data_IF_364357614886
#
_entry.id   IF_364357614886
#
_cell.length_a   1.000
_cell.length_b   1.000
_cell.length_c   1.000
_cell.angle_alpha   90.00
_cell.angle_beta   90.00
_cell.angle_gamma   90.00
#
_symmetry.space_group_name_H-M   'P 1'
#
loop_
_entity.id
_entity.type
_entity.pdbx_description
1 polymer ?
#
# COMPACT_ATOMS: atom_id res chain seq x y z
N UNK A 1 4.03 -10.33 -17.40
CA UNK A 1 3.41 -8.73 -17.35
C UNK A 1 4.86 -8.36 -17.47
N UNK A 2 4.82 -7.06 -18.52
CA UNK A 2 5.95 -6.38 -18.71
C UNK A 2 6.36 -5.74 -17.64
N UNK A 3 7.95 -5.62 -17.38
CA UNK A 3 8.04 -4.68 -15.45
C UNK A 3 7.72 -2.97 -16.25
N UNK A 4 7.49 -2.91 -17.44
CA UNK A 4 7.48 -1.35 -17.83
C UNK A 4 6.38 -0.74 -18.45
N UNK A 5 5.83 0.20 -18.48
CA UNK A 5 5.13 1.44 -19.28
C UNK A 5 5.34 2.23 -18.93
N UNK A 6 4.61 3.13 -20.28
CA UNK A 6 5.38 4.39 -20.55
C UNK A 6 3.90 5.06 -19.90
N UNK A 7 3.82 7.02 -19.23
CA UNK A 7 3.24 7.33 -18.83
C UNK A 7 3.11 8.73 -19.36
N UNK A 8 2.39 9.57 -20.16
CA UNK A 8 2.27 10.48 -20.43
C UNK A 8 1.51 11.53 -19.40
N UNK A 9 2.16 13.10 -19.15
CA UNK A 9 1.70 13.96 -18.64
C UNK A 9 0.73 14.49 -19.34
N UNK A 10 -0.48 15.53 -18.60
CA UNK A 10 -1.60 16.43 -18.89
C UNK A 10 -0.27 17.64 -19.59
N UNK A 11 0.91 17.58 -19.59
CA UNK A 11 1.61 18.53 -20.23
C UNK A 11 2.50 18.24 -21.27
N UNK A 12 2.47 16.93 -21.61
CA UNK A 12 3.33 16.09 -23.15
C UNK A 12 4.31 15.70 -22.28
N UNK A 13 4.95 15.65 -21.25
CA UNK A 13 6.11 15.02 -20.72
C UNK A 13 5.77 13.53 -20.31
N UNK A 14 7.12 12.47 -21.37
CA UNK A 14 7.17 11.29 -21.38
C UNK A 14 7.65 10.52 -19.94
N UNK A 15 7.05 9.82 -19.37
CA UNK A 15 7.84 9.00 -18.27
C UNK A 15 7.67 7.28 -18.35
N UNK A 16 9.06 6.89 -17.63
CA UNK A 16 9.11 5.02 -17.82
C UNK A 16 8.49 4.86 -16.50
N UNK A 17 7.85 3.64 -15.93
CA UNK A 17 7.82 3.41 -14.84
C UNK A 17 8.06 1.86 -14.62
N UNK A 18 9.19 1.53 -13.83
CA UNK A 18 8.96 0.27 -13.97
C UNK A 18 8.65 -0.64 -12.61
N UNK A 19 7.99 -1.56 -12.15
CA UNK A 19 7.46 -2.45 -11.49
C UNK A 19 8.06 -3.23 -10.63
N UNK A 20 9.31 -3.52 -11.21
CA UNK A 20 10.34 -4.74 -10.27
C UNK A 20 11.27 -3.83 -9.84
N UNK A 21 11.63 -2.22 -10.70
CA UNK A 21 12.55 -1.07 -9.69
C UNK A 21 11.81 -0.46 -8.41
N UNK A 22 10.49 -0.04 -8.83
CA UNK A 22 9.48 1.17 -7.79
C UNK A 22 10.15 2.47 -8.49
N UNK A 23 10.70 2.71 -9.84
CA UNK A 23 11.25 3.66 -10.21
C UNK A 23 10.52 4.37 -11.53
N UNK A 24 10.35 5.67 -11.41
CA UNK A 24 9.77 6.67 -12.18
C UNK A 24 10.95 7.64 -13.26
N UNK A 25 10.98 7.53 -14.38
CA UNK A 25 12.17 8.09 -14.93
C UNK A 25 11.64 8.92 -16.01
N UNK A 26 11.95 10.35 -16.38
CA UNK A 26 11.89 11.30 -17.57
C UNK A 26 12.75 10.74 -18.64
N UNK A 27 11.55 10.18 -19.50
CA UNK A 27 12.23 9.39 -20.79
C UNK A 27 11.71 10.12 -22.02
N UNK A 28 12.76 10.40 -23.07
CA UNK A 28 12.49 11.03 -24.05
C UNK A 28 11.68 10.03 -25.10
N UNK A 29 10.60 10.01 -26.18
CA UNK A 29 10.03 9.65 -27.02
C UNK A 29 10.56 7.97 -27.71
N UNK A 30 11.90 8.76 -27.82
CA UNK A 30 12.66 7.65 -28.76
C UNK A 30 13.03 6.46 -27.93
N UNK A 31 12.67 6.00 -26.48
CA UNK A 31 12.83 5.09 -25.76
C UNK A 31 11.95 4.47 -26.46
N UNK A 32 10.68 4.71 -25.72
CA UNK A 32 8.96 4.28 -26.44
C UNK A 32 9.25 3.14 -28.17
N UNK A 33 9.26 4.21 -28.63
CA UNK A 33 9.87 4.19 -30.14
C UNK A 33 10.58 2.86 -30.31
N UNK A 34 12.23 2.74 -29.61
CA UNK A 34 12.82 1.32 -29.56
C UNK A 34 11.92 0.00 -28.89
N UNK A 35 11.80 0.80 -27.86
CA UNK A 35 10.92 -0.71 -27.34
C UNK A 35 9.52 -0.69 -28.13
N UNK A 36 9.20 -0.12 -28.85
CA UNK A 36 7.63 -1.01 -29.98
C UNK A 36 8.43 -1.55 -30.78
N UNK A 37 9.66 -1.30 -31.13
CA UNK A 37 10.56 -2.20 -32.53
C UNK A 37 10.79 -3.30 -31.77
N UNK A 38 11.43 -3.29 -30.69
CA UNK A 38 12.17 -4.68 -29.54
C UNK A 38 11.22 -5.56 -30.08
N UNK A 39 10.12 -5.00 -29.34
CA UNK A 39 8.58 -6.04 -29.34
C UNK A 39 8.26 -6.83 -30.79
N UNK A 40 8.78 -5.84 -31.48
CA UNK A 40 8.45 -6.62 -32.95
C UNK A 40 9.28 -7.48 -33.65
N UNK A 41 10.71 -7.05 -33.04
CA UNK A 41 11.82 -7.82 -33.35
C UNK A 41 12.75 -6.96 -34.68
N UNK A 42 12.13 -5.84 -34.61
CA UNK A 42 12.64 -4.68 -36.11
C UNK A 42 13.60 -4.02 -35.51
N UNK A 43 14.32 -3.91 -34.27
CA UNK A 43 15.22 -3.48 -34.02
C UNK A 43 16.85 -3.13 -34.70
N UNK A 44 16.94 -4.54 -34.89
CA UNK A 44 18.14 -4.76 -35.37
C UNK A 44 17.95 -4.04 -37.07
N UNK A 45 16.92 -3.51 -37.68
CA UNK A 45 16.42 -2.85 -38.53
C UNK A 45 16.25 -1.72 -38.44
N UNK A 46 16.10 -1.22 -37.49
CA UNK A 46 16.03 0.62 -37.37
C UNK A 46 16.85 1.28 -38.21
N UNK A 47 17.78 1.47 -38.70
CA UNK A 47 18.69 2.03 -39.45
C UNK A 47 18.27 2.09 -41.13
N UNK A 48 18.21 0.76 -41.35
CA UNK A 48 17.09 0.21 -42.81
C UNK A 48 15.43 0.82 -42.49
N UNK A 49 15.14 1.08 -41.19
CA UNK A 49 13.67 1.46 -41.34
C UNK A 49 13.83 3.38 -41.33
N UNK A 50 15.02 3.79 -40.46
CA UNK A 50 15.11 5.48 -40.71
C UNK A 50 15.54 5.76 -42.36
N UNK A 51 16.48 4.84 -42.69
CA UNK A 51 16.88 5.84 -43.69
C UNK A 51 15.92 5.35 -45.17
N UNK A 52 14.64 4.52 -44.95
CA UNK A 52 13.84 4.09 -45.81
C UNK A 52 13.08 5.68 -46.14
N UNK A 53 12.22 5.86 -47.74
CA UNK A 53 11.00 6.28 -47.75
C UNK A 53 10.19 6.67 -47.16
N UNK A 54 10.17 7.60 -46.54
CA UNK A 54 8.55 8.64 -45.81
C UNK A 54 9.25 7.87 -44.60
N UNK A 55 10.56 8.48 -43.54
CA UNK A 55 10.56 8.11 -42.14
C UNK A 55 10.46 9.05 -41.49
N UNK A 56 8.74 9.59 -40.70
CA UNK A 56 8.81 10.34 -39.66
C UNK A 56 9.90 10.64 -38.93
N UNK A 57 10.82 9.34 -38.54
CA UNK A 57 11.95 9.57 -37.56
C UNK A 57 12.93 10.69 -37.75
N UNK A 58 12.90 10.51 -39.06
CA UNK A 58 14.53 10.86 -39.69
C UNK A 58 14.77 12.20 -39.87
N UNK A 59 13.30 12.65 -39.63
CA UNK A 59 13.05 14.21 -40.31
C UNK A 59 12.60 14.83 -38.61
N UNK A 60 12.33 13.86 -38.00
CA UNK A 60 12.20 15.18 -36.59
C UNK A 60 13.25 14.86 -35.74
N UNK A 61 14.40 13.93 -35.70
CA UNK A 61 15.66 13.59 -34.96
C UNK A 61 16.81 13.54 -35.59
N UNK A 62 17.32 13.81 -35.07
CA UNK A 62 19.38 13.61 -35.40
C UNK A 62 19.69 12.74 -35.46
N UNK A 63 20.57 11.85 -36.31
CA UNK A 63 21.08 10.78 -36.05
C UNK A 63 21.88 10.31 -34.86
N UNK A 64 22.45 11.66 -34.62
CA UNK A 64 23.62 11.49 -32.74
C UNK A 64 22.21 11.03 -32.14
N UNK A 65 21.23 11.61 -32.09
CA UNK A 65 20.11 11.77 -31.01
C UNK A 65 19.70 10.29 -30.95
N UNK A 66 19.59 9.84 -32.15
CA UNK A 66 19.08 8.86 -32.55
C UNK A 66 19.78 7.47 -31.55
N UNK A 67 21.15 7.39 -31.89
CA UNK A 67 21.98 6.95 -31.34
C UNK A 67 22.42 6.67 -30.31
N UNK A 68 22.17 7.99 -29.46
CA UNK A 68 22.58 8.18 -28.46
C UNK A 68 21.18 6.99 -27.50
N UNK A 69 20.24 7.70 -28.00
CA UNK A 69 19.11 7.05 -27.12
C UNK A 69 18.56 5.64 -27.32
N UNK A 70 18.97 5.22 -28.19
CA UNK A 70 19.50 3.42 -28.63
C UNK A 70 20.33 2.75 -27.37
N UNK A 71 21.28 3.28 -27.45
CA UNK A 71 22.96 3.05 -26.79
C UNK A 71 21.91 3.10 -25.09
N UNK A 72 21.56 4.06 -24.74
CA UNK A 72 20.51 4.38 -23.47
C UNK A 72 19.41 3.22 -23.12
N UNK A 73 18.78 3.20 -24.10
CA UNK A 73 17.85 2.08 -24.82
C UNK A 73 18.34 0.63 -23.79
N UNK A 74 20.08 0.21 -24.87
CA UNK A 74 19.77 -1.16 -24.63
C UNK A 74 20.36 -1.06 -23.29
N UNK A 75 21.14 -0.26 -22.38
CA UNK A 75 21.79 0.41 -21.24
C UNK A 75 20.77 -0.28 -20.32
N UNK A 76 19.14 0.24 -20.52
CA UNK A 76 18.57 0.18 -19.61
C UNK A 76 17.96 -1.03 -19.55
N UNK A 77 17.56 -1.83 -20.90
CA UNK A 77 17.75 -3.52 -20.86
C UNK A 77 18.64 -4.22 -20.47
N UNK A 78 19.64 -3.78 -20.44
CA UNK A 78 21.06 -4.42 -19.22
C UNK A 78 20.72 -4.26 -17.62
N UNK A 79 20.49 -3.20 -17.19
CA UNK A 79 19.92 -3.16 -16.50
C UNK A 79 18.90 -3.53 -15.75
N UNK A 80 18.04 -4.35 -16.48
CA UNK A 80 16.71 -5.42 -16.12
C UNK A 80 15.80 -4.74 -16.53
N UNK A 81 15.17 -3.34 -16.89
CA UNK A 81 14.41 -2.73 -17.10
C UNK A 81 13.86 -3.36 -18.62
N UNK A 82 12.49 -3.25 -18.56
CA UNK A 82 11.90 -3.88 -20.00
C UNK A 82 11.63 -5.23 -19.82
N UNK A 83 11.96 -5.67 -18.15
CA UNK A 83 12.10 -7.45 -17.86
C UNK A 83 10.74 -7.98 -18.01
N UNK A 84 10.46 -8.95 -17.70
CA UNK A 84 8.89 -9.83 -17.42
C UNK A 84 8.53 -10.21 -16.22
N UNK A 85 7.62 -9.89 -15.55
CA UNK A 85 7.12 -10.56 -14.23
C UNK A 85 6.27 -11.40 -14.15
N UNK A 86 5.93 -12.10 -13.64
CA UNK A 86 5.11 -13.09 -13.13
C UNK A 86 3.72 -11.90 -12.01
N UNK A 87 2.66 -11.52 -12.63
CA UNK A 87 1.82 -10.51 -11.83
C UNK A 87 1.42 -11.55 -10.68
N UNK A 88 1.64 -11.45 -9.56
CA UNK A 88 1.05 -12.13 -7.93
C UNK A 88 -0.36 -12.08 -8.95
N UNK A 89 -0.83 -13.12 -9.01
CA UNK A 89 -2.40 -13.67 -9.11
C UNK A 89 -2.79 -12.93 -7.70
N UNK A 90 -3.87 -12.63 -8.05
CA UNK A 90 -4.97 -11.78 -6.60
C UNK A 90 -4.95 -13.02 -5.67
N UNK A 91 -4.83 -13.19 -4.43
CA UNK A 91 -4.96 -14.17 -3.98
C UNK A 91 -6.65 -14.56 -4.46
N UNK A 92 -7.12 -15.69 -4.91
CA UNK A 92 -8.77 -15.78 -4.38
C UNK A 92 -8.93 -15.85 -3.22
N UNK A 93 -9.67 -15.11 -2.58
CA UNK A 93 -10.49 -15.23 -1.26
C UNK A 93 -11.35 -16.09 -1.50
N UNK A 94 -11.69 -17.60 -0.98
CA UNK A 94 -12.62 -18.06 -0.84
C UNK A 94 -13.60 -17.90 1.04
N UNK A 95 -14.34 -18.50 1.34
CA UNK A 95 -14.78 -18.22 2.66
C UNK A 95 -14.12 -19.29 3.55
N UNK A 96 -12.63 -20.20 2.97
CA UNK A 96 -12.18 -21.33 4.03
C UNK A 96 -10.99 -19.88 4.28
N UNK A 97 -10.11 -19.47 3.30
CA UNK A 97 -9.23 -18.23 3.52
C UNK A 97 -9.82 -17.10 4.33
N UNK A 98 -10.88 -16.65 4.41
CA UNK A 98 -11.15 -15.74 5.01
C UNK A 98 -11.24 -15.74 5.98
N UNK A 99 -12.03 -17.13 6.73
CA UNK A 99 -11.80 -17.80 7.95
C UNK A 99 -10.73 -17.88 8.53
N UNK A 100 -9.61 -18.91 7.94
CA UNK A 100 -8.46 -19.00 8.43
C UNK A 100 -7.91 -17.55 8.86
N UNK A 101 -8.13 -16.45 8.25
CA UNK A 101 -7.31 -14.93 8.25
C UNK A 101 -7.95 -14.36 9.26
N UNK A 102 -9.02 -14.58 10.04
CA UNK A 102 -9.86 -13.72 10.89
C UNK A 102 -9.59 -14.47 12.24
N UNK A 103 -9.72 -16.00 12.01
CA UNK A 103 -9.22 -17.43 13.38
C UNK A 103 -7.52 -16.60 13.66
N UNK A 104 -6.57 -16.50 12.67
CA UNK A 104 -5.46 -15.83 13.28
C UNK A 104 -5.45 -14.63 13.06
N UNK A 105 -5.99 -13.44 13.18
CA UNK A 105 -5.60 -12.24 13.34
C UNK A 105 -4.82 -11.97 14.20
N UNK A 106 -3.48 -10.76 14.43
CA UNK A 106 -2.37 -10.22 15.24
C UNK A 106 -3.19 -9.04 15.60
N UNK A 107 -4.32 -7.95 14.64
CA UNK A 107 -3.96 -6.99 15.64
C UNK A 107 -5.62 -6.34 15.08
N UNK A 108 -5.79 -5.89 16.08
CA UNK A 108 -7.35 -5.17 16.07
C UNK A 108 -6.77 -3.26 16.38
N UNK A 109 -7.37 -2.90 15.57
CA UNK A 109 -7.36 -1.36 15.39
C UNK A 109 -8.63 -0.79 15.49
N UNK A 110 -9.12 0.04 17.13
CA UNK A 110 -10.39 0.78 16.88
C UNK A 110 -9.70 2.21 16.81
N UNK A 111 -10.26 2.69 16.29
CA UNK A 111 -11.15 4.65 15.94
C UNK A 111 -11.70 5.26 16.93
N UNK A 112 -10.94 5.24 18.05
CA UNK A 112 -11.81 5.52 19.59
C UNK A 112 -12.68 6.84 19.52
N UNK A 113 -12.15 7.82 18.28
CA UNK A 113 -12.72 9.07 17.99
C UNK A 113 -12.27 9.43 16.69
N UNK A 114 -13.61 10.16 15.45
CA UNK A 114 -12.78 10.95 14.46
C UNK A 114 -12.54 12.62 15.04
N UNK A 115 -12.90 12.89 16.32
CA UNK A 115 -12.66 14.18 16.88
C UNK A 115 -11.02 14.27 16.86
N UNK A 116 -11.00 15.56 16.52
CA UNK A 116 -9.10 15.82 16.82
C UNK A 116 -9.29 17.66 17.25
N UNK A 117 -8.37 17.75 17.86
CA UNK A 117 -7.62 18.88 18.71
C UNK A 117 -6.84 19.75 17.63
N UNK A 118 -6.89 19.31 16.81
CA UNK A 118 -5.31 20.01 15.40
C UNK A 118 -5.99 19.25 14.42
N UNK A 119 -5.27 20.26 13.54
CA UNK A 119 -5.78 20.93 12.33
C UNK A 119 -4.52 20.57 10.96
N UNK A 120 -4.46 19.34 11.00
CA UNK A 120 -2.74 19.21 10.60
C UNK A 120 -3.32 19.60 9.35
N UNK A 121 -2.17 19.96 8.14
CA UNK A 121 -1.99 20.34 6.65
C UNK A 121 -1.69 18.73 6.17
N UNK A 122 -1.09 17.69 6.61
CA UNK A 122 -0.69 16.58 6.16
C UNK A 122 -1.57 15.81 6.30
N UNK A 123 -2.68 15.69 7.47
CA UNK A 123 -3.84 14.96 7.85
C UNK A 123 -4.11 13.74 6.44
N UNK A 124 -4.59 12.81 6.69
CA UNK A 124 -5.29 11.65 5.93
C UNK A 124 -6.66 12.65 5.47
N UNK A 125 -7.11 13.27 6.22
CA UNK A 125 -8.68 13.41 6.11
C UNK A 125 -8.55 15.30 6.74
N UNK A 126 -7.28 15.89 5.66
CA UNK A 126 -6.90 17.45 5.77
C UNK A 126 -6.66 17.80 4.43
N UNK A 127 -6.78 18.81 3.99
CA UNK A 127 -6.92 19.48 2.73
C UNK A 127 -5.52 19.23 1.34
N UNK A 128 -5.32 18.28 2.33
CA UNK A 128 -4.05 18.07 1.12
C UNK A 128 -4.34 16.28 0.31
N UNK A 129 -5.57 15.95 0.79
CA UNK A 129 -6.02 14.93 0.10
C UNK A 129 -7.55 15.08 -0.32
N UNK A 130 -8.28 14.24 -1.22
CA UNK A 130 -9.53 13.77 -1.84
C UNK A 130 -10.56 12.72 -1.46
N UNK A 131 -11.40 12.80 -1.33
CA UNK A 131 -11.98 11.45 -0.91
C UNK A 131 -11.62 10.64 0.16
N UNK A 132 -12.20 11.83 1.26
CA UNK A 132 -12.51 10.62 2.85
C UNK A 132 -13.83 11.15 3.18
N UNK A 133 -14.46 10.51 4.48
CA UNK A 133 -15.40 10.80 4.77
C UNK A 133 -15.76 11.73 5.88
N UNK A 134 -16.12 12.97 5.65
CA UNK A 134 -15.97 14.21 6.68
C UNK A 134 -16.14 13.28 8.11
N UNK A 135 -15.41 14.11 8.93
CA UNK A 135 -15.23 13.84 10.29
C UNK A 135 -16.62 14.48 11.08
N UNK A 136 -17.29 13.60 12.29
CA UNK A 136 -18.18 14.21 12.32
C UNK A 136 -18.07 14.39 14.20
N UNK A 137 -17.07 14.12 14.71
CA UNK A 137 -17.04 14.39 16.04
C UNK A 137 -17.16 13.54 17.13
N UNK A 138 -17.45 11.70 16.26
CA UNK A 138 -18.13 10.73 17.02
C UNK A 138 -17.25 10.55 18.21
N UNK A 139 -17.51 10.28 19.16
CA UNK A 139 -16.96 9.47 19.86
C UNK A 139 -17.87 8.00 20.22
N UNK A 140 -16.41 6.59 19.55
CA UNK A 140 -16.74 5.24 19.73
C UNK A 140 -17.68 4.89 21.43
N UNK A 141 -18.90 4.38 21.44
CA UNK A 141 -18.75 3.95 22.58
C UNK A 141 -17.76 2.05 22.55
N UNK A 142 -18.16 1.76 24.43
CA UNK A 142 -17.86 0.21 24.28
C UNK A 142 -18.25 -0.64 24.28
N UNK A 143 -19.43 -0.43 23.98
CA UNK A 143 -20.61 -1.15 23.48
C UNK A 143 -19.74 -2.17 22.23
N UNK A 144 -19.71 -1.30 21.15
CA UNK A 144 -18.85 -1.75 19.81
C UNK A 144 -17.44 -2.51 20.16
N UNK A 145 -16.43 -2.18 21.08
CA UNK A 145 -15.50 -3.11 21.68
C UNK A 145 -16.08 -4.45 21.89
N UNK A 146 -16.86 -4.83 22.77
CA UNK A 146 -17.38 -5.99 22.88
C UNK A 146 -18.02 -6.89 21.96
N UNK A 147 -18.74 -6.04 20.76
CA UNK A 147 -19.38 -6.61 20.04
C UNK A 147 -18.08 -7.57 18.70
N UNK A 148 -17.45 -6.33 18.88
CA UNK A 148 -15.89 -7.11 17.91
C UNK A 148 -15.53 -8.18 18.55
N UNK A 149 -15.18 -8.30 19.95
CA UNK A 149 -14.68 -8.86 21.09
C UNK A 149 -15.42 -10.56 20.50
N UNK A 150 -16.69 -10.30 20.87
CA UNK A 150 -17.67 -11.26 20.85
C UNK A 150 -18.13 -12.03 19.35
N UNK A 151 -17.60 -11.42 18.69
CA UNK A 151 -17.66 -11.73 17.62
C UNK A 151 -16.63 -12.88 17.37
N UNK A 152 -15.42 -12.25 17.37
CA UNK A 152 -13.76 -12.87 17.31
C UNK A 152 -13.66 -14.28 18.41
N UNK A 153 -14.06 -14.13 19.69
CA UNK A 153 -13.74 -14.76 20.58
C UNK A 153 -14.04 -16.31 20.28
N UNK A 154 -15.06 -17.07 20.02
CA UNK A 154 -15.50 -18.14 19.04
C UNK A 154 -14.79 -18.49 18.32
N UNK A 155 -14.12 -17.78 16.92
CA UNK A 155 -12.81 -17.94 15.95
C UNK A 155 -11.67 -18.13 17.11
N UNK A 156 -11.07 -17.60 17.91
CA UNK A 156 -10.00 -17.76 18.30
C UNK A 156 -9.79 -19.14 19.34
N UNK A 157 -10.89 -19.65 20.12
CA UNK A 157 -11.45 -20.75 20.55
C UNK A 157 -11.83 -21.49 20.18
N UNK A 158 -11.49 -22.05 17.89
CA UNK A 158 -12.14 -22.52 17.00
C UNK A 158 -10.67 -23.54 16.92
N UNK A 159 -10.41 -24.76 16.22
CA UNK A 159 -9.32 -25.49 15.71
C UNK A 159 -8.83 -24.91 14.69
N UNK A 160 -9.61 -24.38 14.42
CA UNK A 160 -8.86 -23.26 12.91
C UNK A 160 -7.65 -22.09 13.39
N UNK A 161 -7.87 -21.61 14.64
CA UNK A 161 -6.97 -20.76 15.29
C UNK A 161 -5.13 -21.59 15.63
N UNK A 162 -4.32 -21.68 14.54
CA UNK A 162 -3.29 -22.24 14.32
C UNK A 162 -2.13 -21.72 15.27
N UNK A 163 -2.45 -21.11 16.47
CA UNK A 163 -1.43 -20.64 17.32
C UNK A 163 -1.91 -20.71 18.72
N UNK A 164 -0.46 -21.75 19.43
CA UNK A 164 -0.65 -22.16 20.73
C UNK A 164 -0.46 -20.81 21.92
N UNK A 165 -0.10 -19.50 21.19
CA UNK A 165 0.07 -19.01 22.12
C UNK A 165 -0.15 -17.17 21.35
N UNK A 166 -0.96 -17.26 20.56
CA UNK A 166 -0.90 -15.74 20.10
C UNK A 166 -0.60 -14.15 20.69
N UNK A 167 0.37 -13.47 20.77
CA UNK A 167 0.14 -11.94 20.74
C UNK A 167 -0.72 -11.57 19.64
N UNK A 168 -1.54 -10.86 20.57
CA UNK A 168 -2.93 -9.92 19.95
C UNK A 168 -3.08 -8.55 20.02
N UNK A 169 -2.33 -7.70 19.39
CA UNK A 169 -2.36 -6.07 19.56
C UNK A 169 -3.81 -5.77 19.78
N UNK A 170 -3.50 -4.94 20.36
CA UNK A 170 -5.37 -4.20 20.63
C UNK A 170 -4.82 -2.47 20.81
N UNK A 171 -4.57 -2.16 19.19
CA UNK A 171 -4.20 -0.33 19.01
C UNK A 171 -5.65 -0.12 19.20
N UNK A 172 -5.37 1.29 19.33
CA UNK A 172 -6.24 2.69 19.55
C UNK A 172 -5.57 4.35 18.52
N UNK A 173 -6.35 4.13 17.76
CA UNK A 173 -6.26 5.24 16.56
C UNK A 173 -7.36 6.08 16.82
N UNK A 174 -7.43 6.96 15.79
CA UNK A 174 -8.80 7.76 15.22
C UNK A 174 -8.01 9.65 15.11
N UNK A 175 -9.06 10.32 15.12
CA UNK A 175 -7.98 12.23 15.32
C UNK A 175 -7.06 12.27 16.35
N UNK A 176 -7.39 12.63 17.53
CA UNK A 176 -6.95 12.29 18.51
C UNK A 176 -7.47 11.41 19.80
N UNK A 177 -7.03 10.26 19.84
CA UNK A 177 -7.32 9.13 20.98
C UNK A 177 -7.15 9.57 21.83
N UNK A 178 -6.80 10.45 22.54
CA UNK A 178 -6.90 10.73 23.73
C UNK A 178 -7.87 11.72 24.73
N UNK A 179 -8.63 12.10 23.69
CA UNK A 179 -10.11 12.49 23.79
C UNK A 179 -11.17 11.89 24.16
N UNK A 180 -10.77 9.96 23.58
CA UNK A 180 -11.73 9.23 24.44
C UNK A 180 -11.03 8.12 25.46
N UNK A 181 -10.26 8.70 26.18
CA UNK A 181 -9.19 8.31 27.29
C UNK A 181 -9.90 7.04 27.74
N UNK A 182 -11.45 7.42 28.49
CA UNK A 182 -12.20 6.70 29.25
C UNK A 182 -12.80 5.25 28.32
N UNK A 183 -12.72 5.08 26.94
CA UNK A 183 -12.92 3.93 26.25
C UNK A 183 -11.65 3.25 26.29
N UNK A 184 -10.92 3.62 26.05
CA UNK A 184 -9.40 3.34 26.17
C UNK A 184 -9.05 2.46 27.31
N UNK A 185 -9.37 3.18 28.21
CA UNK A 185 -9.30 2.59 29.77
C UNK A 185 -10.33 1.56 29.50
N UNK A 186 -11.34 1.08 29.62
CA UNK A 186 -12.11 0.04 29.69
C UNK A 186 -11.75 -0.76 29.08
N UNK A 187 -11.45 -0.52 27.52
CA UNK A 187 -11.26 -1.65 26.65
C UNK A 187 -10.21 -2.19 27.16
N UNK A 188 -8.51 -1.38 27.90
CA UNK A 188 -7.76 -2.14 28.48
C UNK A 188 -8.20 -3.19 29.63
N UNK A 189 -8.77 -2.35 30.36
CA UNK A 189 -9.16 -3.44 31.67
C UNK A 189 -9.93 -4.68 31.09
N UNK A 190 -10.80 -4.33 30.62
CA UNK A 190 -11.81 -5.40 29.54
C UNK A 190 -10.56 -6.33 28.98
N UNK A 191 -9.67 -6.21 28.19
CA UNK A 191 -8.44 -7.19 27.74
C UNK A 191 -7.80 -7.82 28.64
N UNK A 192 -7.20 -7.17 29.60
CA UNK A 192 -6.84 -8.12 31.08
C UNK A 192 -7.95 -8.81 31.41
N UNK A 193 -8.87 -8.70 31.63
CA UNK A 193 -9.55 -10.00 32.08
C UNK A 193 -10.11 -10.49 31.26
N UNK A 194 -10.16 -10.71 30.19
CA UNK A 194 -10.38 -11.64 28.95
C UNK A 194 -9.35 -13.28 29.37
N UNK A 195 -9.49 -13.93 29.97
CA UNK A 195 -8.60 -15.37 29.73
C UNK A 195 -9.15 -16.53 28.93
N UNK A 196 -7.95 -16.02 27.81
CA UNK A 196 -8.03 -17.29 27.05
C UNK A 196 -6.36 -18.02 26.33
N UNK A 197 -6.85 -19.45 27.08
CA UNK A 197 -5.75 -20.18 27.03
C UNK A 197 -5.17 -20.14 25.91
N UNK A 198 -5.25 -19.94 24.35
CA UNK A 198 -4.32 -19.63 22.98
C UNK A 198 -3.90 -18.26 22.45
N UNK A 199 -4.61 -17.45 23.44
CA UNK A 199 -3.84 -15.93 23.19
C UNK A 199 -3.88 -14.68 24.11
N UNK A 200 -2.95 -13.90 24.26
CA UNK A 200 -2.77 -12.63 25.22
C UNK A 200 -2.70 -11.32 24.11
N UNK A 201 -3.62 -10.68 25.07
CA UNK A 201 -3.79 -9.30 24.47
C UNK A 201 -2.93 -8.03 24.90
N UNK A 202 -2.50 -7.62 24.13
CA UNK A 202 -1.26 -6.07 24.10
C UNK A 202 -1.97 -5.08 23.86
N UNK A 203 -2.54 -4.19 24.67
CA UNK A 203 -2.99 -2.64 24.37
C UNK A 203 -1.86 -2.03 23.67
N UNK A 204 -2.17 -1.10 22.86
CA UNK A 204 -0.96 0.08 22.28
C UNK A 204 -2.07 1.12 21.91
N UNK A 205 -1.64 2.33 22.34
CA UNK A 205 -1.98 3.54 22.11
C UNK A 205 -1.20 4.07 21.06
N UNK A 206 -1.55 4.49 19.69
CA UNK A 206 -0.88 5.26 18.95
C UNK A 206 -1.51 6.48 18.86
N UNK A 207 -0.59 8.13 19.37
CA UNK A 207 -0.90 9.50 19.15
C UNK A 207 0.03 10.22 18.85
N UNK A 208 -0.28 11.49 18.45
CA UNK A 208 0.67 11.97 17.40
C UNK A 208 2.16 12.27 18.13
N UNK A 209 2.45 12.38 19.21
CA UNK A 209 3.20 12.48 20.07
C UNK A 209 3.97 11.16 20.86
N UNK A 210 3.35 9.81 20.60
CA UNK A 210 3.87 8.84 21.20
C UNK A 210 3.01 7.56 20.57
N UNK A 211 4.50 6.63 20.70
CA UNK A 211 3.90 5.13 20.73
C UNK A 211 3.94 4.92 22.08
N UNK A 212 2.54 4.72 22.93
CA UNK A 212 2.75 4.01 24.04
C UNK A 212 2.31 2.58 24.04
N UNK A 213 3.32 1.95 24.70
CA UNK A 213 2.83 0.40 25.07
C UNK A 213 1.91 0.42 26.48
N UNK A 214 0.47 0.24 26.57
CA UNK A 214 -0.10 0.27 27.41
C UNK A 214 -0.04 -0.81 28.83
N UNK A 215 1.30 -1.04 29.48
CA UNK A 215 1.33 -2.07 30.12
C UNK A 215 1.73 -0.80 31.72
N UNK A 216 0.42 -2.07 32.65
CA UNK A 216 0.24 -1.52 33.75
C UNK A 216 0.28 -0.10 34.56
N UNK A 217 -0.21 0.52 33.83
CA UNK A 217 -0.47 2.07 33.90
C UNK A 217 -1.91 2.58 34.20
N UNK A 218 -3.02 1.48 34.68
CA UNK A 218 -4.41 1.45 35.44
C UNK A 218 -4.50 0.95 36.27
N UNK A 219 -4.71 1.95 37.40
CA UNK A 219 -4.65 0.65 39.14
C UNK A 219 -5.85 -0.22 39.29
#
# INVERSE_FOLDING_TARGET
MKSTIFIESTKGNLYLYDFLKKEIIPCHPLIQVFDLLDRKNLLDDLYRIIDGENSDMADKYKREDIDYYLNKYLNYKKCGYFSFFKKREALEYDELVIKESLCNINNIVFEVTDACNLNCAYCTYGNMYYDYDPRKNQMMGFDTVKTVFDFFIPLWNSHSNKSSSKITTVGFYGGEPLLNFELIEKSVLFCNRLNLSNRIFKPRLRNRNFLVQIYGVIP
#
